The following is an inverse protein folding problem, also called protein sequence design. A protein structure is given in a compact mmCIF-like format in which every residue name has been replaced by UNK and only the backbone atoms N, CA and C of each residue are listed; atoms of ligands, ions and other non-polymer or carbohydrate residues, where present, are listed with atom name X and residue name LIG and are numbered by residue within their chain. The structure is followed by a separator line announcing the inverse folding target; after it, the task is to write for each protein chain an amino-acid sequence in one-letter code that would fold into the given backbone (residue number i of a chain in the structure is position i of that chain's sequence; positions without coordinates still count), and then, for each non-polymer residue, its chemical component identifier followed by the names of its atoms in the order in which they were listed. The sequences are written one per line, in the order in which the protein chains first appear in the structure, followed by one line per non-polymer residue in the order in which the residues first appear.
data_IF_515607501969
#
_entry.id   IF_515607501969
#
_cell.length_a   1.000
_cell.length_b   1.000
_cell.length_c   1.000
_cell.angle_alpha   90.00
_cell.angle_beta   90.00
_cell.angle_gamma   90.00
#
_symmetry.space_group_name_H-M   'P 1'
#
loop_
_entity.id
_entity.type
_entity.pdbx_description
1 polymer ?
#
# COMPACT_ATOMS: atom_id res chain seq x y z
N UNK A 1 74.03 -19.80 19.94
CA UNK A 1 72.72 -19.00 20.61
C UNK A 1 73.19 -19.62 22.27
N UNK A 2 73.08 -20.94 22.40
CA UNK A 2 72.68 -21.84 23.95
C UNK A 2 74.08 -20.75 24.44
N UNK A 3 75.11 -20.50 24.57
CA UNK A 3 76.32 -20.02 24.93
C UNK A 3 75.86 -18.72 25.59
N UNK A 4 75.35 -17.90 24.98
CA UNK A 4 74.95 -16.51 25.27
C UNK A 4 73.61 -16.46 25.74
N UNK A 5 72.95 -17.12 25.71
CA UNK A 5 71.67 -17.62 26.70
C UNK A 5 71.98 -17.87 27.79
N UNK A 6 72.92 -18.77 28.33
CA UNK A 6 73.50 -19.30 28.95
C UNK A 6 73.97 -17.99 29.93
N UNK A 7 74.85 -16.99 29.38
CA UNK A 7 75.88 -16.03 29.79
C UNK A 7 74.68 -14.86 29.94
N UNK A 8 73.55 -14.86 29.19
CA UNK A 8 72.60 -13.12 29.63
C UNK A 8 71.54 -14.29 30.83
N UNK A 9 71.32 -15.05 31.20
CA UNK A 9 70.46 -16.00 31.84
C UNK A 9 71.66 -16.01 33.27
N UNK A 10 73.11 -15.91 33.48
CA UNK A 10 73.85 -15.69 34.47
C UNK A 10 73.46 -14.40 34.65
N UNK A 11 73.63 -13.07 33.68
CA UNK A 11 73.91 -11.96 33.95
C UNK A 11 72.31 -11.42 34.63
N UNK A 12 71.26 -11.93 34.32
CA UNK A 12 69.97 -11.72 34.44
C UNK A 12 69.53 -12.38 36.29
N UNK A 13 70.40 -13.46 36.38
CA UNK A 13 70.15 -14.06 37.73
C UNK A 13 71.28 -13.02 38.90
N UNK A 14 72.09 -12.65 38.33
CA UNK A 14 73.21 -11.48 39.10
C UNK A 14 72.37 -9.95 39.31
N UNK A 15 71.78 -9.69 38.18
CA UNK A 15 70.82 -8.57 38.18
C UNK A 15 69.73 -8.50 39.39
N UNK A 16 68.89 -9.94 39.18
CA UNK A 16 67.87 -10.22 40.24
C UNK A 16 68.30 -10.32 41.61
N UNK A 17 69.45 -10.99 41.96
CA UNK A 17 70.54 -10.74 43.63
C UNK A 17 70.57 -9.58 43.73
N UNK A 18 71.05 -8.62 42.72
CA UNK A 18 71.83 -7.88 43.24
C UNK A 18 70.22 -6.82 43.86
N UNK A 19 69.23 -6.88 43.04
CA UNK A 19 68.00 -6.37 43.47
C UNK A 19 67.27 -6.51 44.79
N UNK A 20 67.02 -7.84 44.95
CA UNK A 20 66.76 -8.60 46.02
C UNK A 20 68.21 -8.04 47.18
N UNK A 21 69.00 -7.93 47.00
CA UNK A 21 70.60 -7.72 48.27
C UNK A 21 69.58 -5.74 48.76
N UNK A 22 69.41 -5.31 47.33
CA UNK A 22 69.22 -3.72 47.46
C UNK A 22 67.54 -3.54 48.34
N UNK A 23 67.15 -4.80 48.00
CA UNK A 23 65.33 -4.58 48.61
C UNK A 23 66.28 -5.06 50.16
N UNK A 24 66.84 -5.99 50.74
CA UNK A 24 66.87 -6.15 51.72
C UNK A 24 67.62 -5.57 52.62
N UNK A 25 68.69 -5.01 52.04
CA UNK A 25 69.18 -3.29 52.55
C UNK A 25 68.23 -2.47 53.04
N UNK A 26 67.23 -2.21 52.16
CA UNK A 26 66.02 -1.38 51.99
C UNK A 26 65.14 -1.63 53.46
N UNK A 27 64.72 -3.17 53.47
CA UNK A 27 63.69 -2.96 54.24
C UNK A 27 64.24 -3.33 56.41
N UNK A 28 66.00 -3.81 55.97
CA UNK A 28 66.74 -3.73 56.92
C UNK A 28 66.94 -2.13 58.05
N UNK A 29 66.66 -1.08 56.61
CA UNK A 29 66.74 -0.02 57.26
C UNK A 29 65.45 0.87 57.58
N UNK A 30 64.54 -0.15 57.73
CA UNK A 30 63.26 0.29 57.79
C UNK A 30 62.27 0.09 58.57
N UNK A 31 62.41 -0.93 59.74
CA UNK A 31 62.32 -1.62 60.83
C UNK A 31 62.88 -0.71 61.75
N UNK A 32 61.78 -0.23 62.63
CA UNK A 32 62.04 0.45 64.10
C UNK A 32 61.76 -0.13 65.09
N UNK A 33 62.32 -1.39 65.54
CA UNK A 33 62.12 -2.17 66.83
C UNK A 33 63.35 -2.48 67.85
N UNK A 34 63.76 -0.91 68.53
CA UNK A 34 64.89 -0.47 69.12
C UNK A 34 65.63 -1.53 70.25
N UNK A 35 65.61 -2.77 69.72
CA UNK A 35 66.75 -3.58 70.70
C UNK A 35 68.05 -4.57 69.68
N UNK A 36 68.21 -4.43 68.57
CA UNK A 36 69.19 -5.10 67.22
C UNK A 36 70.19 -4.08 67.18
N UNK A 37 70.54 -3.35 67.14
CA UNK A 37 71.31 -2.29 66.14
C UNK A 37 72.64 -2.75 65.74
N UNK A 38 73.25 -3.44 66.37
CA UNK A 38 74.22 -3.78 66.17
C UNK A 38 74.70 -4.89 64.90
N UNK A 39 73.28 -6.18 65.21
CA UNK A 39 73.01 -7.09 64.38
C UNK A 39 72.74 -6.19 62.87
N UNK A 40 72.27 -5.41 62.47
CA UNK A 40 71.95 -4.50 61.60
C UNK A 40 72.74 -3.56 61.14
N UNK A 41 73.89 -3.26 61.35
CA UNK A 41 74.82 -2.39 60.96
C UNK A 41 76.00 -3.30 60.29
N UNK A 42 76.02 -4.84 60.90
CA UNK A 42 76.93 -5.76 60.68
C UNK A 42 76.14 -6.86 59.63
N UNK A 43 74.89 -6.72 59.11
CA UNK A 43 74.11 -6.96 58.15
C UNK A 43 74.51 -6.09 56.94
N UNK A 44 74.37 -5.03 57.21
CA UNK A 44 74.53 -3.83 55.64
C UNK A 44 75.63 -4.07 55.41
N UNK A 45 76.56 -4.12 56.09
CA UNK A 45 78.76 -4.33 55.79
C UNK A 45 78.65 -5.52 55.06
N UNK A 46 77.86 -6.69 55.55
CA UNK A 46 77.74 -7.96 54.74
C UNK A 46 77.30 -7.49 53.48
N UNK A 47 75.79 -7.35 53.29
CA UNK A 47 75.29 -7.11 52.19
C UNK A 47 75.53 -6.07 50.96
N UNK A 48 76.36 -4.56 51.71
CA UNK A 48 77.53 -4.08 50.80
C UNK A 48 78.60 -4.93 50.39
N UNK A 49 79.04 -5.74 50.99
CA UNK A 49 80.30 -6.43 50.55
C UNK A 49 79.88 -7.65 49.67
N UNK A 50 78.90 -8.39 49.58
CA UNK A 50 77.80 -8.74 48.84
C UNK A 50 77.55 -8.12 47.34
N UNK A 51 77.06 -7.00 47.44
CA UNK A 51 76.80 -5.92 46.37
C UNK A 51 77.79 -5.95 45.56
N UNK A 52 78.97 -5.17 45.90
CA UNK A 52 79.88 -5.05 45.49
C UNK A 52 80.74 -6.63 44.54
N UNK A 53 80.80 -7.60 45.09
CA UNK A 53 81.09 -9.16 44.38
C UNK A 53 80.39 -8.85 43.54
N UNK A 54 78.55 -8.99 43.77
CA UNK A 54 77.66 -8.96 42.60
C UNK A 54 77.94 -8.34 41.14
N UNK A 55 78.17 -6.89 41.60
CA UNK A 55 78.35 -5.94 40.42
C UNK A 55 79.78 -6.25 40.20
N UNK A 56 80.82 -6.81 40.74
CA UNK A 56 81.94 -6.62 39.53
C UNK A 56 81.91 -8.16 38.83
N UNK A 57 81.28 -9.11 39.23
CA UNK A 57 80.85 -10.36 38.50
C UNK A 57 80.11 -10.01 37.42
N UNK A 58 78.95 -9.26 37.30
CA UNK A 58 78.01 -8.68 36.35
C UNK A 58 78.64 -7.37 35.25
N UNK A 59 79.85 -6.87 35.93
CA UNK A 59 80.82 -6.14 34.87
C UNK A 59 81.64 -7.40 34.20
N UNK A 60 82.38 -8.04 34.73
CA UNK A 60 83.28 -9.11 33.89
C UNK A 60 82.13 -10.35 32.88
N UNK A 61 80.70 -10.41 33.26
CA UNK A 61 79.89 -10.78 32.37
C UNK A 61 79.35 -10.36 31.38
N UNK A 62 79.60 -8.67 31.60
CA UNK A 62 79.18 -7.78 30.31
C UNK A 62 80.16 -8.14 29.66
N UNK A 63 81.76 -8.32 29.67
CA UNK A 63 82.80 -8.14 28.64
C UNK A 63 82.84 -9.16 27.97
N UNK A 64 82.50 -10.14 28.86
CA UNK A 64 82.24 -11.37 27.69
C UNK A 64 81.35 -11.63 27.01
N UNK A 65 80.39 -10.74 27.23
CA UNK A 65 79.30 -11.04 26.45
C UNK A 65 79.43 -10.00 25.07
N UNK A 66 80.45 -8.91 25.40
CA UNK A 66 80.09 -7.84 24.59
C UNK A 66 81.55 -8.34 23.49
N UNK A 67 82.70 -8.95 23.55
CA UNK A 67 83.31 -10.03 23.07
C UNK A 67 82.71 -11.00 22.17
N UNK A 68 81.81 -11.66 22.65
CA UNK A 68 81.29 -12.93 21.87
C UNK A 68 80.37 -12.16 20.57
N UNK A 69 79.31 -11.34 21.13
CA UNK A 69 78.81 -10.26 20.43
C UNK A 69 79.48 -9.76 19.15
N UNK A 70 80.62 -9.35 19.19
CA UNK A 70 81.96 -8.93 18.39
C UNK A 70 82.18 -9.70 17.23
N UNK A 71 82.64 -11.05 17.44
CA UNK A 71 82.87 -12.04 16.85
C UNK A 71 81.99 -12.53 16.21
N UNK A 72 80.86 -12.71 16.94
CA UNK A 72 79.37 -12.97 15.97
C UNK A 72 79.39 -11.73 15.27
N UNK A 73 79.10 -10.69 15.13
CA UNK A 73 78.94 -9.67 14.18
C UNK A 73 80.08 -9.54 12.67
N UNK A 74 81.23 -10.01 13.25
CA UNK A 74 82.74 -10.17 11.96
C UNK A 74 81.46 -11.71 11.29
N UNK A 75 81.47 -12.66 11.69
CA UNK A 75 80.93 -14.04 10.98
C UNK A 75 79.80 -13.30 9.97
N UNK A 76 79.11 -12.41 10.88
CA UNK A 76 77.38 -12.10 10.11
C UNK A 76 77.88 -11.09 8.76
N UNK A 77 79.12 -10.54 9.01
CA UNK A 77 79.50 -9.33 7.70
C UNK A 77 80.03 -10.31 6.90
N UNK A 78 80.68 -11.33 7.14
CA UNK A 78 81.13 -12.42 5.84
C UNK A 78 80.34 -13.30 5.63
N UNK A 79 78.95 -13.42 5.99
CA UNK A 79 78.05 -14.02 5.26
C UNK A 79 77.22 -12.92 4.09
N UNK A 80 77.25 -11.90 4.78
CA UNK A 80 76.70 -11.24 4.15
C UNK A 80 77.18 -10.54 2.47
N UNK A 81 78.55 -10.19 2.79
CA UNK A 81 79.19 -10.42 1.91
C UNK A 81 78.86 -11.52 0.81
N UNK A 82 79.07 -13.00 1.39
CA UNK A 82 78.72 -13.82 0.31
C UNK A 82 76.95 -14.02 -0.59
N UNK A 83 76.22 -13.50 0.36
CA UNK A 83 75.16 -13.53 -0.01
C UNK A 83 75.03 -12.24 -1.23
N UNK A 84 75.34 -11.03 -1.07
CA UNK A 84 75.90 -10.14 -2.62
C UNK A 84 76.42 -10.70 -3.30
N UNK A 85 77.57 -11.72 -3.35
CA UNK A 85 78.32 -12.04 -4.80
C UNK A 85 77.07 -13.40 -5.03
N UNK A 86 76.54 -14.05 -4.36
CA UNK A 86 75.01 -15.21 -5.28
C UNK A 86 74.49 -14.46 -5.64
N UNK A 87 73.85 -12.84 -4.99
CA UNK A 87 72.88 -12.33 -5.81
C UNK A 87 73.50 -11.81 -6.94
N UNK A 88 74.56 -11.54 -7.54
CA UNK A 88 75.02 -10.84 -8.62
C UNK A 88 75.12 -12.13 -9.76
N UNK A 89 75.02 -13.32 -9.27
CA UNK A 89 75.50 -14.94 -10.06
C UNK A 89 73.91 -14.94 -10.52
N UNK A 90 72.76 -14.36 -9.76
CA UNK A 90 71.65 -15.29 -9.77
C UNK A 90 71.30 -13.90 -11.02
N UNK A 91 71.55 -13.13 -10.40
CA UNK A 91 71.02 -11.72 -12.08
C UNK A 91 71.37 -11.80 -13.37
N UNK A 92 72.62 -12.19 -13.72
CA UNK A 92 73.40 -12.99 -14.60
C UNK A 92 73.11 -14.05 -15.54
N UNK A 93 72.42 -15.12 -14.77
CA UNK A 93 71.78 -16.45 -15.25
C UNK A 93 70.19 -15.84 -15.59
N UNK A 94 69.17 -15.34 -14.57
CA UNK A 94 68.54 -14.53 -15.43
C UNK A 94 68.24 -13.95 -16.87
N UNK A 95 69.28 -13.34 -16.63
CA UNK A 95 69.28 -12.06 -17.95
C UNK A 95 70.30 -12.91 -19.42
N UNK A 96 70.84 -13.93 -18.92
CA UNK A 96 71.57 -14.25 -20.11
C UNK A 96 71.21 -15.75 -20.89
N UNK A 97 70.29 -16.77 -19.71
CA UNK A 97 69.88 -17.89 -20.31
C UNK A 97 68.78 -17.73 -21.85
N UNK A 98 69.27 -18.95 -22.66
CA UNK A 98 68.40 -19.03 -23.23
C UNK A 98 66.99 -19.27 -23.02
N UNK A 99 67.23 -20.18 -21.37
CA UNK A 99 65.54 -20.64 -21.10
C UNK A 99 64.57 -19.30 -20.53
N UNK A 100 65.54 -17.95 -19.85
CA UNK A 100 64.80 -17.24 -19.70
C UNK A 100 64.16 -16.67 -20.37
N UNK A 101 64.27 -16.77 -22.06
CA UNK A 101 64.07 -15.67 -23.19
C UNK A 101 62.80 -16.82 -23.83
N UNK A 102 63.02 -18.65 -23.41
CA UNK A 102 62.07 -19.41 -23.57
C UNK A 102 61.06 -19.34 -22.83
N UNK A 103 61.00 -18.97 -21.38
CA UNK A 103 60.29 -18.57 -20.51
C UNK A 103 59.39 -17.04 -20.85
N UNK A 104 60.24 -15.72 -21.32
CA UNK A 104 59.32 -14.46 -21.23
C UNK A 104 58.59 -14.79 -22.88
N UNK A 105 58.82 -15.79 -23.90
CA UNK A 105 57.56 -16.00 -24.86
C UNK A 105 56.96 -16.73 -24.36
N UNK A 106 57.07 -17.92 -23.87
CA UNK A 106 55.71 -18.50 -23.08
C UNK A 106 54.65 -18.05 -22.55
N UNK A 107 55.57 -16.67 -21.75
CA UNK A 107 54.62 -16.18 -20.78
C UNK A 107 53.77 -14.77 -21.73
N UNK A 108 54.39 -14.29 -22.70
CA UNK A 108 53.64 -13.65 -23.71
C UNK A 108 52.86 -14.50 -24.16
N UNK A 109 52.69 -15.69 -24.67
CA UNK A 109 51.76 -16.34 -25.75
C UNK A 109 50.49 -17.12 -24.42
N UNK A 110 51.09 -17.42 -22.75
CA UNK A 110 50.38 -17.08 -22.09
C UNK A 110 49.07 -15.76 -21.61
N UNK A 111 49.54 -14.85 -21.58
CA UNK A 111 48.89 -13.56 -21.91
C UNK A 111 48.11 -12.98 -22.80
N UNK A 112 48.45 -13.77 -24.10
CA UNK A 112 47.87 -13.81 -25.10
C UNK A 112 46.66 -14.71 -24.97
N UNK A 113 46.54 -16.10 -24.66
CA UNK A 113 45.33 -16.70 -24.61
C UNK A 113 44.57 -16.33 -23.37
N UNK A 114 45.08 -15.37 -22.33
CA UNK A 114 44.62 -15.46 -21.57
C UNK A 114 43.36 -13.62 -21.66
N UNK A 115 43.81 -13.48 -22.44
CA UNK A 115 43.29 -12.11 -23.17
C UNK A 115 42.22 -12.98 -24.34
N UNK A 116 42.50 -13.67 -24.58
CA UNK A 116 41.60 -14.41 -25.85
C UNK A 116 40.18 -15.13 -24.43
N UNK A 117 40.91 -15.56 -23.59
CA UNK A 117 39.76 -16.41 -22.75
C UNK A 117 38.59 -15.03 -21.79
N UNK A 118 39.71 -14.23 -21.35
CA UNK A 118 38.53 -12.81 -21.54
C UNK A 118 37.85 -12.08 -22.27
N UNK A 119 38.16 -12.07 -23.20
CA UNK A 119 37.13 -11.74 -24.23
C UNK A 119 35.84 -12.89 -24.71
N UNK A 120 36.15 -13.96 -24.82
CA UNK A 120 35.68 -15.20 -25.26
C UNK A 120 34.42 -15.12 -23.76
N UNK A 121 34.96 -14.96 -22.26
CA UNK A 121 33.83 -15.04 -21.56
C UNK A 121 33.47 -13.87 -21.16
N UNK A 122 33.31 -12.57 -21.38
CA UNK A 122 32.60 -11.69 -21.70
C UNK A 122 31.80 -11.97 -22.90
N UNK A 123 31.74 -12.25 -24.06
CA UNK A 123 30.89 -12.52 -25.07
C UNK A 123 29.67 -13.49 -24.41
N UNK A 124 30.37 -14.29 -24.07
CA UNK A 124 29.62 -15.51 -23.39
C UNK A 124 28.51 -14.89 -22.58
N UNK A 125 29.27 -14.06 -21.39
CA UNK A 125 28.31 -13.15 -20.26
C UNK A 125 27.25 -12.41 -21.26
N UNK A 126 27.59 -11.75 -21.90
CA UNK A 126 26.47 -10.78 -22.76
C UNK A 126 25.50 -11.75 -23.57
N UNK A 127 25.78 -12.68 -23.92
CA UNK A 127 24.78 -13.64 -24.10
C UNK A 127 24.28 -14.31 -23.05
N UNK A 128 24.19 -14.31 -22.03
CA UNK A 128 23.78 -15.04 -21.12
C UNK A 128 23.01 -14.07 -20.48
N UNK A 129 23.07 -12.77 -20.39
CA UNK A 129 22.23 -12.03 -19.80
C UNK A 129 21.45 -11.17 -20.96
N UNK A 130 21.61 -11.46 -22.23
CA UNK A 130 20.63 -11.40 -22.88
C UNK A 130 19.43 -12.69 -23.27
N UNK A 131 19.61 -13.59 -22.95
CA UNK A 131 18.82 -15.19 -22.83
C UNK A 131 18.25 -14.49 -21.42
N UNK A 132 18.44 -14.18 -20.18
CA UNK A 132 17.74 -13.96 -19.30
C UNK A 132 16.48 -12.57 -19.45
N UNK A 133 17.02 -11.64 -20.55
CA UNK A 133 16.44 -10.41 -20.45
C UNK A 133 14.97 -11.24 -21.37
N UNK A 134 14.88 -11.90 -22.28
CA UNK A 134 14.10 -12.43 -23.32
C UNK A 134 13.15 -13.46 -21.99
N UNK A 135 14.22 -14.34 -21.22
CA UNK A 135 13.56 -15.00 -20.51
C UNK A 135 12.41 -14.37 -19.78
N UNK A 136 12.81 -13.21 -19.23
CA UNK A 136 11.85 -12.21 -18.31
C UNK A 136 10.80 -11.85 -18.57
N UNK A 137 11.30 -11.08 -19.87
CA UNK A 137 9.69 -10.45 -21.11
C UNK A 137 9.10 -11.81 -21.15
N UNK A 138 9.45 -12.60 -21.97
CA UNK A 138 8.42 -14.28 -21.74
C UNK A 138 7.28 -14.04 -20.75
N UNK A 139 8.17 -14.23 -19.49
CA UNK A 139 7.09 -14.63 -18.18
C UNK A 139 6.70 -13.38 -18.11
N UNK A 140 6.52 -12.16 -18.09
CA UNK A 140 5.71 -11.03 -18.03
C UNK A 140 4.45 -10.83 -18.69
N UNK A 141 4.95 -11.44 -20.41
CA UNK A 141 3.36 -11.44 -21.56
C UNK A 141 2.92 -12.47 -21.11
N UNK A 142 3.26 -13.59 -20.39
CA UNK A 142 2.58 -14.86 -20.16
C UNK A 142 1.70 -14.56 -19.42
N UNK A 143 2.08 -14.04 -18.05
CA UNK A 143 1.21 -13.27 -17.03
C UNK A 143 -0.26 -12.49 -17.41
N UNK A 144 0.24 -11.40 -18.25
CA UNK A 144 -0.22 -10.44 -18.36
C UNK A 144 -1.81 -11.41 -19.78
N UNK A 145 -1.68 -12.23 -19.43
CA UNK A 145 -2.36 -12.84 -21.02
C UNK A 145 -3.74 -13.96 -19.98
N UNK A 146 -2.45 -14.68 -19.32
CA UNK A 146 -3.19 -15.31 -18.04
C UNK A 146 -4.40 -14.35 -17.40
N UNK A 147 -3.71 -13.12 -16.75
CA UNK A 147 -4.43 -12.57 -15.77
C UNK A 147 -5.35 -11.62 -16.96
N UNK A 148 -5.51 -11.69 -18.38
CA UNK A 148 -6.32 -11.13 -18.97
C UNK A 148 -7.68 -11.84 -19.24
N UNK A 149 -7.14 -13.53 -19.69
CA UNK A 149 -8.07 -14.61 -19.56
C UNK A 149 -8.73 -15.23 -18.25
N UNK A 150 -7.94 -14.86 -16.57
CA UNK A 150 -8.98 -14.72 -15.49
C UNK A 150 -9.92 -13.64 -15.66
N UNK A 151 -9.93 -12.30 -15.90
CA UNK A 151 -10.86 -11.45 -15.88
C UNK A 151 -11.73 -11.68 -16.44
N UNK A 152 -11.81 -12.29 -17.69
CA UNK A 152 -12.81 -12.35 -18.66
C UNK A 152 -13.81 -13.76 -18.34
N UNK A 153 -13.05 -14.61 -17.84
CA UNK A 153 -13.68 -15.80 -17.33
C UNK A 153 -14.39 -15.36 -16.14
N UNK A 154 -13.97 -14.81 -15.10
CA UNK A 154 -14.45 -14.23 -13.67
C UNK A 154 -15.80 -13.51 -14.36
N UNK A 155 -15.36 -12.65 -15.05
CA UNK A 155 -16.42 -11.55 -15.81
C UNK A 155 -17.81 -12.71 -16.16
N UNK A 156 -17.19 -13.64 -17.15
CA UNK A 156 -18.36 -14.53 -17.32
C UNK A 156 -19.12 -15.61 -16.19
N UNK A 157 -18.31 -15.84 -15.97
CA UNK A 157 -18.90 -16.43 -14.16
C UNK A 157 -19.98 -15.96 -13.74
N UNK A 158 -19.01 -14.19 -13.27
CA UNK A 158 -19.77 -13.04 -12.55
C UNK A 158 -21.30 -13.10 -13.44
N UNK A 159 -21.50 -13.13 -14.29
CA UNK A 159 -22.56 -12.92 -15.18
C UNK A 159 -23.56 -13.71 -15.14
N UNK A 160 -23.26 -15.13 -14.24
CA UNK A 160 -24.04 -16.03 -13.81
C UNK A 160 -24.72 -17.14 -14.93
N UNK A 161 -25.06 -18.02 -14.28
CA UNK A 161 -26.09 -18.95 -15.57
C UNK A 161 -26.74 -18.07 -16.22
N UNK A 162 -25.86 -18.70 -17.42
CA UNK A 162 -27.12 -17.79 -18.49
C UNK A 162 -28.91 -18.49 -18.58
N UNK A 163 -29.95 -17.59 -18.28
CA UNK A 163 -31.01 -17.75 -18.63
C UNK A 163 -31.33 -18.49 -19.65
N UNK A 164 -31.84 -19.27 -18.74
CA UNK A 164 -32.15 -20.66 -20.56
C UNK A 164 -33.06 -20.27 -21.05
N UNK A 165 -33.15 -20.42 -22.03
CA UNK A 165 -34.11 -19.97 -23.57
C UNK A 165 -35.80 -20.15 -23.03
N UNK A 166 -35.95 -20.86 -22.08
CA UNK A 166 -37.28 -21.00 -21.56
C UNK A 166 -37.22 -19.71 -20.64
N UNK A 167 -36.78 -19.55 -19.87
CA UNK A 167 -36.64 -18.51 -19.05
C UNK A 167 -36.90 -16.74 -19.62
N UNK A 168 -36.21 -17.05 -20.55
CA UNK A 168 -36.32 -15.46 -21.71
C UNK A 168 -37.89 -15.63 -22.19
N UNK A 169 -38.33 -16.83 -22.77
CA UNK A 169 -39.12 -16.79 -23.80
C UNK A 169 -40.55 -16.62 -22.26
N UNK A 170 -40.21 -16.95 -21.23
CA UNK A 170 -41.66 -17.04 -19.91
C UNK A 170 -41.93 -15.71 -19.64
N UNK A 171 -40.55 -14.57 -19.49
CA UNK A 171 -40.13 -13.50 -19.38
C UNK A 171 -41.03 -12.19 -20.33
N UNK A 172 -40.92 -12.90 -21.35
CA UNK A 172 -41.51 -11.88 -22.64
C UNK A 172 -42.82 -12.14 -22.56
N UNK A 173 -43.80 -13.56 -22.48
CA UNK A 173 -44.76 -13.74 -22.75
C UNK A 173 -45.54 -12.66 -21.43
N UNK A 174 -45.07 -12.86 -20.02
CA UNK A 174 -44.97 -11.78 -19.03
C UNK A 174 -44.94 -10.42 -19.40
N UNK A 175 -44.08 -9.97 -20.12
CA UNK A 175 -43.98 -8.60 -20.42
C UNK A 175 -45.46 -8.48 -21.59
N UNK A 176 -45.36 -8.86 -22.17
CA UNK A 176 -46.66 -8.35 -23.11
C UNK A 176 -48.30 -8.74 -22.62
N UNK A 177 -48.67 -9.55 -21.98
CA UNK A 177 -49.65 -9.59 -21.02
C UNK A 177 -49.42 -8.85 -19.83
N UNK A 178 -48.78 -7.78 -19.59
CA UNK A 178 -48.40 -6.52 -18.49
C UNK A 178 -48.57 -5.44 -19.29
N UNK A 179 -48.41 -5.39 -20.86
CA UNK A 179 -48.46 -4.19 -21.64
C UNK A 179 -49.72 -4.23 -22.05
N UNK A 180 -50.54 -5.41 -22.72
CA UNK A 180 -52.14 -5.13 -22.72
C UNK A 180 -52.91 -4.52 -21.50
N UNK A 181 -52.47 -5.08 -20.29
CA UNK A 181 -52.97 -4.96 -19.15
C UNK A 181 -52.96 -3.06 -18.74
N UNK A 182 -51.89 -2.74 -19.40
CA UNK A 182 -50.97 -1.03 -18.94
C UNK A 182 -51.98 -0.10 -20.25
N UNK A 183 -52.45 -0.61 -21.35
CA UNK A 183 -53.02 -0.24 -22.58
C UNK A 183 -54.50 -0.10 -21.95
N UNK A 184 -55.59 -1.20 -21.63
CA UNK A 184 -56.42 -0.91 -20.90
C UNK A 184 -56.84 -0.12 -19.80
N UNK A 185 -55.99 0.14 -18.95
CA UNK A 185 -55.71 0.78 -18.01
C UNK A 185 -55.42 2.65 -18.66
N UNK A 186 -54.57 2.52 -19.31
CA UNK A 186 -54.66 4.51 -20.20
C UNK A 186 -56.15 4.49 -20.30
N UNK A 187 -56.80 3.32 -21.85
CA UNK A 187 -57.78 4.06 -21.64
C UNK A 187 -59.03 4.51 -20.84
N UNK A 188 -59.24 3.55 -19.91
CA UNK A 188 -59.83 3.97 -18.72
C UNK A 188 -59.55 5.32 -18.30
N UNK A 189 -58.22 5.85 -17.84
CA UNK A 189 -57.80 6.95 -17.59
C UNK A 189 -58.33 8.18 -18.20
N UNK A 190 -58.02 7.99 -19.71
CA UNK A 190 -58.53 8.77 -20.64
C UNK A 190 -60.24 9.03 -20.33
N UNK A 191 -61.33 8.44 -20.38
CA UNK A 191 -62.58 8.05 -20.51
C UNK A 191 -62.65 9.39 -19.07
N UNK A 192 -62.11 8.61 -17.73
CA UNK A 192 -61.93 9.42 -16.67
C UNK A 192 -62.06 11.25 -17.13
N UNK A 193 -60.51 11.61 -17.13
CA UNK A 193 -60.29 12.61 -17.28
C UNK A 193 -61.80 13.70 -18.55
N UNK A 194 -61.89 13.05 -18.96
CA UNK A 194 -63.07 13.51 -20.13
C UNK A 194 -64.29 13.50 -19.40
N UNK A 195 -64.52 12.77 -18.47
CA UNK A 195 -65.96 12.79 -18.12
C UNK A 195 -65.83 13.66 -17.09
N UNK A 196 -64.73 13.89 -16.31
CA UNK A 196 -64.66 15.18 -15.20
C UNK A 196 -64.40 16.62 -15.87
N UNK A 197 -64.45 16.81 -16.78
CA UNK A 197 -64.58 17.88 -17.28
C UNK A 197 -66.19 18.37 -17.52
N UNK A 198 -66.73 17.36 -18.24
CA UNK A 198 -68.18 17.23 -18.20
C UNK A 198 -68.84 17.56 -17.04
N UNK A 199 -67.98 16.56 -16.13
CA UNK A 199 -68.78 16.95 -14.87
C UNK A 199 -68.77 18.59 -13.66
N UNK A 200 -67.37 18.83 -14.34
CA UNK A 200 -67.13 20.14 -13.85
C UNK A 200 -67.98 21.10 -14.53
N UNK A 201 -68.24 20.91 -15.92
CA UNK A 201 -69.12 22.03 -16.34
C UNK A 201 -70.62 22.19 -15.84
N UNK A 202 -70.99 20.87 -15.49
CA UNK A 202 -72.53 20.50 -14.67
C UNK A 202 -72.50 21.12 -13.27
N UNK A 203 -71.37 21.08 -12.65
CA UNK A 203 -70.55 21.73 -11.48
C UNK A 203 -71.06 23.20 -11.28
N UNK A 204 -70.38 23.72 -12.45
CA UNK A 204 -70.46 25.29 -12.54
C UNK A 204 -72.05 25.88 -13.01
N UNK A 205 -72.37 25.19 -13.85
CA UNK A 205 -73.88 25.52 -14.44
C UNK A 205 -74.79 25.55 -13.39
N UNK A 206 -74.72 24.40 -12.28
CA UNK A 206 -75.18 24.18 -11.05
C UNK A 206 -75.16 25.29 -10.16
N UNK A 207 -73.75 26.36 -9.88
CA UNK A 207 -73.47 26.73 -9.12
C UNK A 207 -73.64 28.41 -9.59
N UNK A 208 -73.87 28.30 -11.06
CA UNK A 208 -73.99 29.62 -11.53
C UNK A 208 -75.78 29.84 -11.51
N UNK A 209 -76.45 28.63 -11.53
CA UNK A 209 -77.66 28.62 -11.18
C UNK A 209 -77.94 29.28 -9.79
N UNK A 210 -77.42 28.71 -9.06
CA UNK A 210 -78.00 28.92 -7.49
C UNK A 210 -77.70 30.20 -6.88
N UNK A 211 -76.20 30.90 -7.05
CA UNK A 211 -75.49 32.11 -7.63
C UNK A 211 -76.89 33.03 -7.97
N UNK A 212 -77.12 32.94 -9.32
CA UNK A 212 -78.18 33.53 -10.30
C UNK A 212 -79.61 34.06 -8.97
N UNK A 213 -80.00 32.53 -8.40
CA UNK A 213 -80.92 32.40 -7.97
C UNK A 213 -80.93 33.52 -6.43
N UNK A 214 -79.57 33.14 -5.79
CA UNK A 214 -79.56 33.92 -4.46
C UNK A 214 -79.66 36.14 -5.27
N UNK A 215 -79.15 35.85 -5.77
CA UNK A 215 -79.52 37.56 -6.16
C UNK A 215 -80.36 37.54 -6.48
N UNK A 216 -81.53 36.75 -7.30
CA UNK A 216 -82.62 37.12 -8.27
C UNK A 216 -83.41 37.64 -7.03
N UNK A 217 -83.53 36.09 -6.02
CA UNK A 217 -84.10 36.36 -4.52
C UNK A 217 -84.38 37.34 -3.96
N UNK A 218 -82.75 38.04 -3.44
CA UNK A 218 -82.50 39.03 -2.68
C UNK A 218 -82.47 40.23 -3.40
N UNK A 219 -82.76 40.73 -4.92
CA UNK A 219 -82.92 41.62 -5.32
C UNK A 219 -84.77 41.82 -5.62
N UNK A 220 -85.29 40.99 -4.98
CA UNK A 220 -86.78 40.63 -5.23
C UNK A 220 -87.54 39.93 -6.33
N UNK A 221 -86.57 39.39 -7.08
CA UNK A 221 -87.06 39.27 -8.28
C UNK A 221 -87.93 38.73 -8.56
N UNK A 222 -89.49 38.26 -9.56
CA UNK A 222 -90.43 37.93 -9.65
C UNK A 222 -90.07 36.56 -10.01
N UNK A 223 -91.05 35.23 -9.64
CA UNK A 223 -91.02 34.18 -9.78
C UNK A 223 -90.73 33.55 -11.43
N UNK A 224 -91.01 34.32 -12.28
CA UNK A 224 -91.00 33.92 -13.52
C UNK A 224 -89.80 33.95 -14.07
N UNK A 225 -88.78 34.91 -13.37
CA UNK A 225 -87.32 35.00 -13.76
C UNK A 225 -86.67 33.99 -13.01
N UNK A 226 -86.93 33.73 -11.73
CA UNK A 226 -86.47 32.35 -11.21
C UNK A 226 -86.77 30.98 -11.93
N UNK A 227 -87.82 30.62 -12.48
CA UNK A 227 -88.31 29.75 -13.27
C UNK A 227 -87.22 29.64 -14.32
N UNK A 228 -87.74 30.69 -15.07
CA UNK A 228 -86.28 30.69 -16.22
C UNK A 228 -85.20 30.09 -16.31
N UNK A 229 -84.45 30.90 -15.11
CA UNK A 229 -82.90 30.02 -14.83
C UNK A 229 -83.14 28.77 -14.62
N UNK A 230 -83.64 28.60 -13.52
CA UNK A 230 -83.82 27.13 -13.38
C UNK A 230 -84.27 26.10 -14.99
N UNK A 231 -84.80 26.28 -15.61
CA UNK A 231 -85.34 25.95 -16.87
C UNK A 231 -83.94 25.81 -17.62
N UNK A 232 -83.57 27.08 -17.83
CA UNK A 232 -82.24 27.07 -18.91
C UNK A 232 -81.47 26.29 -18.22
N UNK A 233 -80.84 25.83 -16.92
CA UNK A 233 -80.10 25.15 -16.33
C UNK A 233 -80.31 23.98 -16.31
N UNK A 234 -81.36 23.39 -16.55
CA UNK A 234 -81.96 21.87 -16.40
C UNK A 234 -81.99 21.54 -17.94
N UNK A 235 -81.96 22.35 -19.17
CA UNK A 235 -81.54 22.03 -20.31
C UNK A 235 -79.97 21.85 -20.50
N UNK A 236 -79.41 22.47 -20.15
CA UNK A 236 -78.22 22.56 -20.30
C UNK A 236 -77.27 21.40 -19.58
N UNK A 237 -78.03 21.40 -18.83
CA UNK A 237 -77.57 19.85 -17.92
C UNK A 237 -77.92 18.59 -18.74
N UNK A 238 -79.21 18.58 -19.45
CA UNK A 238 -79.76 17.73 -20.03
C UNK A 238 -78.69 17.18 -21.02
N UNK A 239 -78.10 18.33 -21.93
CA UNK A 239 -77.34 17.93 -23.11
C UNK A 239 -76.13 17.33 -22.48
N UNK A 240 -75.58 17.59 -21.60
CA UNK A 240 -74.09 17.10 -20.73
C UNK A 240 -74.98 15.43 -20.08
N UNK A 241 -75.95 15.23 -19.52
CA UNK A 241 -76.03 13.97 -19.60
C UNK A 241 -76.32 12.77 -20.93
N UNK A 242 -76.39 13.40 -22.23
CA UNK A 242 -76.56 13.12 -23.34
C UNK A 242 -75.32 12.74 -23.75
N UNK A 243 -74.63 13.76 -23.96
CA UNK A 243 -72.77 12.88 -23.94
C UNK A 243 -72.38 12.48 -23.47
N UNK A 244 -73.08 12.24 -21.67
CA UNK A 244 -71.77 11.12 -20.92
C UNK A 244 -72.56 9.59 -21.04
N UNK A 245 -73.83 9.73 -21.73
CA UNK A 245 -74.77 8.31 -22.25
C UNK A 245 -73.67 7.95 -23.94
N UNK A 246 -74.34 8.95 -24.42
CA UNK A 246 -73.02 8.36 -25.82
C UNK A 246 -71.72 8.11 -26.14
N UNK A 247 -70.60 8.41 -24.87
CA UNK A 247 -69.66 8.05 -24.31
C UNK A 247 -69.78 6.83 -23.72
N UNK A 248 -70.50 6.40 -22.91
CA UNK A 248 -70.72 5.28 -21.99
C UNK A 248 -70.03 5.52 -20.82
N UNK A 249 -70.18 6.43 -20.07
CA UNK A 249 -69.10 7.00 -19.26
C UNK A 249 -70.70 6.93 -17.83
N UNK A 250 -70.76 5.39 -17.74
CA UNK A 250 -71.99 4.91 -16.96
C UNK A 250 -71.73 5.83 -15.31
N UNK A 251 -70.86 5.46 -14.52
CA UNK A 251 -70.86 6.39 -13.33
C UNK A 251 -71.64 8.17 -13.59
N UNK A 252 -70.55 8.88 -14.59
CA UNK A 252 -71.25 10.50 -14.93
C UNK A 252 -72.46 10.86 -15.28
N UNK A 253 -72.78 9.43 -15.60
CA UNK A 253 -74.10 9.73 -16.72
C UNK A 253 -75.41 9.20 -15.13
N UNK A 254 -75.34 8.81 -13.92
CA UNK A 254 -75.83 8.70 -12.88
C UNK A 254 -75.77 9.81 -12.46
N UNK A 255 -74.55 10.59 -11.78
CA UNK A 255 -74.52 11.57 -11.50
C UNK A 255 -74.36 13.19 -11.80
N UNK A 256 -74.68 12.75 -12.96
CA UNK A 256 -75.67 14.67 -14.11
C UNK A 256 -77.05 14.00 -13.45
N UNK A 257 -77.76 13.01 -13.88
CA UNK A 257 -78.96 12.62 -13.54
C UNK A 257 -79.63 12.75 -11.89
N UNK A 258 -78.92 12.81 -10.91
CA UNK A 258 -79.05 13.13 -9.79
C UNK A 258 -79.24 15.03 -9.73
N UNK A 259 -78.24 15.61 -10.08
CA UNK A 259 -78.43 17.12 -10.05
C UNK A 259 -79.11 17.51 -10.80
N UNK A 260 -79.72 17.07 -11.92
CA UNK A 260 -80.91 17.17 -12.94
C UNK A 260 -82.28 17.36 -11.65
N UNK A 261 -82.52 16.36 -11.32
CA UNK A 261 -83.56 15.63 -10.53
C UNK A 261 -83.53 17.21 -9.49
N UNK A 262 -82.70 17.18 -8.97
CA UNK A 262 -82.27 18.21 -7.91
C UNK A 262 -83.16 19.59 -8.75
N UNK A 263 -82.67 20.02 -9.44
CA UNK A 263 -83.37 21.50 -10.31
C UNK A 263 -84.49 20.82 -10.88
N UNK A 264 -85.00 19.97 -11.21
CA UNK A 264 -86.44 19.45 -11.33
C UNK A 264 -86.66 19.96 -10.48
N UNK A 265 -86.90 19.58 -9.31
CA UNK A 265 -87.11 19.75 -7.74
C UNK A 265 -87.15 21.47 -7.20
N UNK A 266 -86.50 22.09 -7.73
CA UNK A 266 -86.46 23.04 -7.69
C UNK A 266 -87.60 24.15 -8.16
N UNK A 267 -87.77 23.94 -9.53
CA UNK A 267 -88.83 24.44 -10.19
C UNK A 267 -90.18 24.20 -9.42
N UNK A 268 -90.33 22.79 -9.06
CA UNK A 268 -91.89 22.80 -8.55
C UNK A 268 -92.09 23.48 -6.97
N UNK A 269 -91.22 23.57 -6.50
CA UNK A 269 -91.61 24.33 -5.39
C UNK A 269 -91.73 25.63 -5.61
N UNK A 270 -90.73 26.79 -6.53
CA UNK A 270 -91.19 28.01 -7.08
C UNK A 270 -92.28 28.12 -7.55
N UNK A 271 -93.11 27.18 -8.51
CA UNK A 271 -94.45 26.70 -8.58
C UNK A 271 -95.54 27.06 -7.47
N UNK A 272 -95.08 26.20 -6.50
CA UNK A 272 -96.10 26.12 -5.16
C UNK A 272 -96.20 27.40 -4.52
N UNK A 273 -95.20 28.09 -4.49
CA UNK A 273 -95.07 29.00 -3.21
C UNK A 273 -95.31 30.81 -3.33
N UNK A 274 -96.95 30.74 -4.24
CA UNK A 274 -97.63 31.74 -4.20
C UNK A 274 -97.96 32.52 -2.70
N UNK A 275 -98.19 33.39 -2.22
CA UNK A 275 -99.06 33.91 -0.97
C UNK A 275 -99.87 33.96 -1.10
N UNK A 276 -101.19 32.71 -0.40
CA UNK A 276 -102.07 33.10 -0.34
C UNK A 276 -102.20 34.40 0.87
N UNK A 277 -101.53 35.62 0.41
CA UNK A 277 -102.51 36.38 1.70
C UNK A 277 -103.92 36.19 1.60
N UNK A 278 -104.59 36.00 2.44
CA UNK A 278 -105.96 36.23 3.31
C UNK A 278 -106.06 35.47 4.39
N UNK A 279 -106.21 36.41 5.40
CA UNK A 279 -107.18 36.62 6.50
C UNK A 279 -107.74 34.88 7.37
N UNK A 280 -107.45 35.49 8.71
CA UNK A 280 -108.62 35.52 9.56
C UNK A 280 -108.19 35.22 10.87
#
# INVERSE_FOLDING_TARGET
MSRVSTLVHQRDELSRRLQELLDRQWDGLSERKGRWLVSARQGIEQTMAELLETQTALAEAYEVQIKQNNEWLERTKTIQDKIASLQMHIEHIEQQSDLAREIEQLEKEQLGLNDEIAQLQFKLKKLYSRKQEITTRLMQLKSTVESQSSSYQHEIDSLGQQPSEDQLEACSREVDAMTDQHELAELEVTALKDGLVVWKDVCMIVSDLENSLQAALADGADKAKVFSLLSDASGRIENHLELAKANHWSLLTVAINHELEAVYEGMKIVDDSTPNESND
#
